data_IF_848662568838
#
_entry.id   IF_848662568838
#
_cell.length_a   1.000
_cell.length_b   1.000
_cell.length_c   1.000
_cell.angle_alpha   90.00
_cell.angle_beta   90.00
_cell.angle_gamma   90.00
#
_symmetry.space_group_name_H-M   'P 1'
#
loop_
_entity.id
_entity.type
_entity.pdbx_description
1 polymer ?
#
# COMPACT_ATOMS: atom_id res chain seq x y z
N UNK A 1 29.86 -39.45 30.41
CA UNK A 1 30.08 -37.96 31.53
C UNK A 1 31.49 -37.18 31.05
N UNK A 2 31.06 -36.53 30.53
CA UNK A 2 31.70 -34.65 30.70
C UNK A 2 31.43 -34.19 29.64
N UNK A 3 31.01 -34.08 28.69
CA UNK A 3 30.68 -32.89 27.51
C UNK A 3 29.85 -31.65 28.25
N UNK A 4 29.36 -31.71 29.30
CA UNK A 4 28.27 -30.78 30.28
C UNK A 4 29.18 -29.80 31.28
N UNK A 5 30.61 -30.25 31.17
CA UNK A 5 31.54 -29.49 32.23
C UNK A 5 32.27 -28.54 31.62
N UNK A 6 32.91 -28.89 30.24
CA UNK A 6 33.52 -28.05 29.05
C UNK A 6 32.76 -26.95 28.33
N UNK A 7 31.32 -26.75 28.12
CA UNK A 7 30.48 -26.32 28.09
C UNK A 7 30.33 -25.01 28.59
N UNK A 8 30.47 -25.38 30.18
CA UNK A 8 30.50 -24.29 31.53
C UNK A 8 31.34 -22.98 31.42
N UNK A 9 32.39 -24.01 31.33
CA UNK A 9 34.00 -23.30 31.86
C UNK A 9 34.18 -22.32 30.34
N UNK A 10 33.63 -22.85 29.19
CA UNK A 10 33.89 -22.08 27.82
C UNK A 10 32.80 -20.63 28.17
N UNK A 11 31.57 -21.15 28.61
CA UNK A 11 31.30 -19.93 28.67
C UNK A 11 31.17 -18.93 29.93
N UNK A 12 31.81 -19.34 30.92
CA UNK A 12 32.15 -18.68 31.77
C UNK A 12 33.27 -17.96 31.48
N UNK A 13 34.16 -17.97 31.06
CA UNK A 13 35.38 -17.62 30.38
C UNK A 13 34.93 -16.50 29.38
N UNK A 14 34.42 -16.66 28.59
CA UNK A 14 33.61 -15.63 27.53
C UNK A 14 33.04 -14.64 28.28
N UNK A 15 32.38 -15.15 29.05
CA UNK A 15 31.61 -14.15 30.45
C UNK A 15 32.30 -13.18 30.80
N UNK A 16 33.54 -13.57 31.25
CA UNK A 16 34.86 -12.79 31.91
C UNK A 16 35.61 -11.66 31.21
N UNK A 17 35.54 -12.48 29.85
CA UNK A 17 36.34 -11.30 28.86
C UNK A 17 35.88 -10.46 28.17
N UNK A 18 34.43 -10.68 28.25
CA UNK A 18 33.58 -9.71 27.78
C UNK A 18 32.77 -8.50 28.82
N UNK A 19 33.24 -8.99 30.26
CA UNK A 19 32.77 -8.00 31.28
C UNK A 19 34.52 -6.98 31.18
N UNK A 20 35.70 -7.88 31.22
CA UNK A 20 36.63 -7.28 30.83
C UNK A 20 36.89 -6.13 29.47
N UNK A 21 36.43 -6.83 28.75
CA UNK A 21 36.13 -5.70 27.43
C UNK A 21 35.40 -3.93 27.41
N UNK A 22 34.41 -4.22 28.53
CA UNK A 22 33.31 -3.37 29.14
C UNK A 22 33.56 -2.56 29.92
N UNK A 23 34.98 -3.06 30.62
CA UNK A 23 35.76 -2.72 32.03
C UNK A 23 36.53 -1.42 31.08
N UNK A 24 37.44 -2.27 30.04
CA UNK A 24 38.31 -1.64 29.79
C UNK A 24 37.88 -0.16 28.52
N UNK A 25 36.45 -0.61 27.84
CA UNK A 25 35.72 0.52 27.15
C UNK A 25 35.57 1.93 28.31
N UNK A 26 35.17 1.53 29.31
CA UNK A 26 34.41 2.23 30.19
C UNK A 26 35.79 3.01 30.75
N UNK A 27 36.96 2.66 30.74
CA UNK A 27 38.19 3.17 31.21
C UNK A 27 38.72 4.06 30.26
N UNK A 28 38.90 3.59 29.41
CA UNK A 28 39.19 4.22 27.84
C UNK A 28 38.39 5.63 27.63
N UNK A 29 36.89 5.55 27.92
CA UNK A 29 36.12 6.75 27.65
C UNK A 29 35.98 7.89 28.66
N UNK A 30 36.52 7.24 29.82
CA UNK A 30 36.80 8.05 31.39
C UNK A 30 38.23 8.91 31.07
N UNK A 31 39.20 8.12 30.62
CA UNK A 31 40.69 8.44 31.27
C UNK A 31 41.20 8.54 30.08
N UNK A 32 41.01 8.52 29.20
CA UNK A 32 41.59 8.18 27.65
C UNK A 32 41.97 9.80 27.05
N UNK A 33 42.84 9.65 26.18
CA UNK A 33 43.02 10.85 25.22
C UNK A 33 41.70 10.87 24.10
N UNK A 34 41.60 11.91 23.90
CA UNK A 34 40.83 12.11 22.57
C UNK A 34 40.54 10.95 21.37
N UNK A 35 42.18 10.80 20.90
CA UNK A 35 42.25 10.18 20.05
C UNK A 35 41.74 8.60 20.61
N UNK A 36 42.38 8.32 21.45
CA UNK A 36 41.93 6.66 21.95
C UNK A 36 40.63 6.21 22.21
N UNK A 37 39.96 7.36 22.55
CA UNK A 37 38.35 7.32 22.63
C UNK A 37 37.86 7.48 21.23
N UNK A 38 38.06 7.85 20.32
CA UNK A 38 37.54 7.67 18.83
C UNK A 38 38.29 6.25 18.38
N UNK A 39 39.50 5.87 18.36
CA UNK A 39 39.44 4.81 18.12
C UNK A 39 39.15 2.95 18.80
N UNK A 40 38.54 3.69 20.02
CA UNK A 40 38.12 2.34 20.87
C UNK A 40 37.06 2.10 20.42
N UNK A 41 35.99 3.58 20.20
CA UNK A 41 34.69 3.63 19.53
C UNK A 41 34.53 2.77 18.40
N UNK A 42 35.25 3.34 17.10
CA UNK A 42 35.46 2.78 16.24
C UNK A 42 35.67 1.19 16.19
N UNK A 43 36.64 1.04 17.09
CA UNK A 43 36.86 -0.41 16.85
C UNK A 43 35.57 -1.73 17.59
N UNK A 44 34.87 -0.80 18.81
CA UNK A 44 33.76 -1.53 18.64
C UNK A 44 32.90 -1.28 17.98
N UNK A 45 32.71 -0.61 17.19
CA UNK A 45 31.68 -0.49 15.90
C UNK A 45 31.81 -1.33 14.79
N UNK A 46 32.92 -1.74 14.58
CA UNK A 46 33.43 -2.25 13.45
C UNK A 46 33.92 -3.67 13.82
N UNK A 47 33.90 -4.27 14.74
CA UNK A 47 34.36 -5.27 14.99
C UNK A 47 33.60 -6.44 16.57
N UNK A 48 33.15 -5.46 17.54
CA UNK A 48 32.69 -6.24 18.82
C UNK A 48 30.90 -5.85 18.46
N UNK A 49 30.24 -4.85 17.96
CA UNK A 49 29.09 -4.86 17.74
C UNK A 49 28.29 -6.03 17.08
N UNK A 50 28.95 -7.01 16.42
CA UNK A 50 28.67 -8.11 15.88
C UNK A 50 28.45 -9.07 16.50
N UNK A 51 29.35 -9.31 17.53
CA UNK A 51 29.68 -10.53 18.62
C UNK A 51 29.12 -10.38 19.87
N UNK A 52 28.68 -8.90 19.99
CA UNK A 52 28.64 -9.03 21.39
C UNK A 52 27.08 -8.90 21.85
N UNK A 53 26.62 -9.40 22.95
CA UNK A 53 25.15 -9.77 23.58
C UNK A 53 23.99 -8.74 23.71
N UNK A 54 23.41 -8.37 23.67
CA UNK A 54 22.63 -7.35 23.55
C UNK A 54 22.72 -6.45 24.94
N UNK A 55 22.91 -7.10 25.97
CA UNK A 55 23.07 -6.57 27.50
C UNK A 55 24.12 -5.94 27.71
N UNK A 56 25.14 -6.54 26.85
CA UNK A 56 26.56 -5.51 27.08
C UNK A 56 26.19 -4.66 25.82
N UNK A 57 25.97 -4.58 25.06
CA UNK A 57 25.20 -3.59 24.27
C UNK A 57 24.80 -2.59 24.75
N UNK A 58 23.56 -2.93 25.67
CA UNK A 58 22.74 -1.94 26.27
C UNK A 58 23.34 -1.37 27.49
N UNK A 59 24.71 -1.57 27.93
CA UNK A 59 25.53 -1.19 28.65
C UNK A 59 26.47 -0.05 27.82
N UNK A 60 26.69 -0.27 26.96
CA UNK A 60 27.63 0.99 25.71
C UNK A 60 26.58 2.44 25.96
N UNK A 61 25.57 2.25 25.49
CA UNK A 61 24.55 3.11 24.91
C UNK A 61 24.29 4.76 25.86
N UNK A 62 24.53 4.14 27.10
CA UNK A 62 24.15 6.02 27.61
C UNK A 62 25.76 6.51 27.47
N UNK A 63 27.09 5.83 27.25
CA UNK A 63 27.95 6.02 27.17
C UNK A 63 28.18 6.42 25.70
N UNK A 64 27.79 6.16 24.45
CA UNK A 64 27.54 7.18 22.89
C UNK A 64 26.72 7.85 23.41
N UNK A 65 26.09 8.31 23.87
CA UNK A 65 24.78 9.24 24.06
C UNK A 65 24.91 10.14 24.42
N UNK A 66 26.06 10.14 25.71
CA UNK A 66 26.92 11.28 26.31
C UNK A 66 27.67 11.94 25.22
N UNK A 67 28.30 10.99 24.51
CA UNK A 67 29.08 12.30 23.74
C UNK A 67 28.52 12.62 22.61
N UNK A 68 27.16 12.86 22.16
CA UNK A 68 26.38 13.26 21.93
C UNK A 68 25.58 14.48 22.54
N UNK A 69 25.99 14.96 23.53
CA UNK A 69 25.51 15.84 24.33
C UNK A 69 25.61 17.91 24.18
N UNK A 70 26.93 17.48 23.94
CA UNK A 70 27.41 18.46 23.83
C UNK A 70 28.05 19.37 22.39
N UNK A 71 28.06 20.62 21.71
CA UNK A 71 28.10 20.89 20.43
C UNK A 71 29.93 20.82 20.24
N UNK A 72 30.31 20.16 19.22
CA UNK A 72 31.70 19.89 18.93
C UNK A 72 32.47 21.12 18.62
N UNK A 73 32.98 21.93 19.39
CA UNK A 73 34.07 22.34 19.70
C UNK A 73 35.41 22.88 18.82
N UNK A 74 35.39 21.04 18.53
CA UNK A 74 37.25 20.67 18.11
C UNK A 74 36.68 19.89 17.24
N UNK A 75 37.67 19.28 16.18
CA UNK A 75 37.80 18.25 15.20
C UNK A 75 38.63 16.81 16.14
N UNK A 76 38.03 16.87 17.22
CA UNK A 76 38.46 15.42 17.96
C UNK A 76 36.69 15.34 18.48
N UNK A 77 36.87 16.17 18.88
CA UNK A 77 35.08 15.99 19.65
C UNK A 77 34.21 15.12 18.47
N UNK A 78 33.91 16.40 17.18
CA UNK A 78 33.60 15.60 16.24
C UNK A 78 33.88 14.22 15.54
N UNK A 79 35.02 14.03 16.22
CA UNK A 79 36.03 12.69 15.54
C UNK A 79 35.13 11.69 16.30
N UNK A 80 34.93 12.33 17.70
CA UNK A 80 34.03 11.52 18.50
C UNK A 80 32.49 10.82 18.27
N UNK A 81 31.74 12.15 18.06
CA UNK A 81 30.66 12.27 17.82
C UNK A 81 30.71 11.44 16.69
N UNK A 82 30.68 11.56 15.57
CA UNK A 82 30.89 10.38 14.23
C UNK A 82 31.39 8.88 14.53
N UNK A 83 32.21 8.43 15.49
CA UNK A 83 32.04 7.48 16.12
C UNK A 83 31.48 6.91 16.65
N UNK A 84 30.42 7.31 17.95
CA UNK A 84 29.92 7.42 18.18
C UNK A 84 28.35 7.35 17.91
N UNK A 85 28.14 7.58 17.09
CA UNK A 85 26.91 8.17 16.02
C UNK A 85 26.74 6.62 15.37
N UNK A 86 27.90 6.35 14.23
CA UNK A 86 27.89 5.16 13.79
C UNK A 86 28.16 3.80 14.29
N UNK A 87 28.70 4.41 15.89
CA UNK A 87 28.30 2.57 16.53
C UNK A 87 26.86 2.22 16.81
N UNK A 88 26.61 3.66 17.79
CA UNK A 88 25.03 3.43 17.65
C UNK A 88 24.03 2.89 16.34
N UNK A 89 24.15 3.63 15.30
CA UNK A 89 24.01 2.41 14.33
C UNK A 89 24.31 1.13 14.14
N UNK A 90 25.78 0.95 14.36
CA UNK A 90 25.73 -0.47 14.33
C UNK A 90 25.43 -1.19 15.19
N UNK A 91 24.98 -0.75 16.39
CA UNK A 91 24.56 -1.70 17.28
C UNK A 91 23.41 -1.77 16.64
N UNK A 92 22.18 -1.09 16.14
CA UNK A 92 20.93 -1.38 15.65
C UNK A 92 20.86 -2.41 14.71
N UNK A 93 21.86 -2.14 13.68
CA UNK A 93 21.84 -2.34 12.31
C UNK A 93 21.53 -3.70 12.50
N UNK A 94 21.55 -5.05 13.44
CA UNK A 94 21.51 -6.15 13.98
C UNK A 94 20.15 -6.65 14.24
N UNK A 95 19.14 -5.62 13.80
CA UNK A 95 17.76 -6.04 13.85
C UNK A 95 17.22 -6.37 15.36
N UNK A 96 17.74 -6.15 16.17
CA UNK A 96 17.47 -5.80 17.83
C UNK A 96 16.38 -4.57 17.87
N UNK A 97 14.90 -4.61 18.16
CA UNK A 97 14.17 -3.70 18.04
C UNK A 97 13.96 -2.76 19.88
N UNK A 98 14.24 -4.07 20.39
CA UNK A 98 14.67 -3.58 21.93
C UNK A 98 16.04 -2.51 22.23
N UNK A 99 17.03 -2.47 21.38
CA UNK A 99 17.96 -1.88 21.70
C UNK A 99 17.67 -0.39 20.35
N UNK A 100 17.04 -0.55 19.97
CA UNK A 100 16.54 0.57 19.20
C UNK A 100 15.59 1.62 19.91
N UNK A 101 14.74 1.21 20.60
CA UNK A 101 14.11 1.58 21.59
C UNK A 101 15.01 2.22 22.87
N UNK A 102 15.72 1.46 23.29
CA UNK A 102 16.83 1.68 24.17
C UNK A 102 17.45 3.32 24.01
N UNK A 103 17.92 3.36 22.14
CA UNK A 103 18.59 3.76 21.95
C UNK A 103 17.66 5.14 22.13
N UNK A 104 16.58 5.37 21.05
CA UNK A 104 15.63 6.08 21.43
C UNK A 104 15.38 6.65 22.41
N UNK A 105 15.33 6.36 23.64
CA UNK A 105 14.68 6.71 25.03
C UNK A 105 15.80 7.27 25.75
N UNK A 106 17.14 6.73 25.19
CA UNK A 106 18.27 7.20 25.94
C UNK A 106 18.68 8.69 25.85
N UNK A 107 17.40 9.55 25.01
CA UNK A 107 17.39 10.40 24.33
C UNK A 107 18.92 11.24 22.58
N UNK A 108 19.16 10.04 22.98
CA UNK A 108 19.71 10.21 20.98
C UNK A 108 19.17 11.14 20.30
N UNK A 109 17.98 10.52 19.64
CA UNK A 109 17.41 11.52 18.93
C UNK A 109 17.54 12.69 18.90
N UNK A 110 17.14 13.26 20.47
CA UNK A 110 17.75 14.82 20.66
C UNK A 110 18.33 15.52 20.55
N UNK A 111 19.28 14.30 20.67
CA UNK A 111 21.03 15.02 20.49
C UNK A 111 21.15 15.26 18.97
N UNK A 112 21.01 13.64 18.39
CA UNK A 112 21.04 13.95 16.81
C UNK A 112 20.81 15.15 16.46
N UNK A 113 19.33 15.44 16.58
CA UNK A 113 18.61 16.89 15.80
C UNK A 113 19.30 17.43 16.33
N UNK A 114 19.60 17.99 17.29
CA UNK A 114 20.17 19.03 17.50
C UNK A 114 21.27 19.46 17.15
N UNK A 115 22.00 18.30 16.67
CA UNK A 115 23.46 18.05 15.86
C UNK A 115 23.27 19.54 14.49
N UNK A 116 22.34 18.39 14.20
CA UNK A 116 21.85 18.62 12.49
C UNK A 116 22.27 19.54 11.97
N UNK A 117 21.66 20.95 12.55
CA UNK A 117 21.56 22.00 11.79
C UNK A 117 22.69 23.08 12.28
N UNK A 118 23.51 22.22 13.68
CA UNK A 118 24.67 22.77 13.58
C UNK A 118 25.90 22.33 12.70
N UNK A 119 26.06 21.33 12.46
CA UNK A 119 26.86 20.25 11.72
C UNK A 119 27.02 21.28 10.14
N UNK A 120 28.22 21.64 9.89
CA UNK A 120 28.75 22.32 8.06
C UNK A 120 28.86 21.10 7.61
N UNK A 121 29.84 19.77 8.06
CA UNK A 121 30.28 18.70 7.44
C UNK A 121 28.76 17.82 6.54
N UNK A 122 28.69 18.07 5.59
CA UNK A 122 27.77 16.81 4.67
C UNK A 122 27.78 15.59 4.64
N UNK A 123 29.60 15.12 5.27
CA UNK A 123 29.29 13.58 5.52
C UNK A 123 28.72 13.29 7.04
N UNK A 124 29.04 13.96 7.73
CA UNK A 124 28.59 13.90 9.64
C UNK A 124 27.46 14.59 9.55
N UNK A 125 26.37 15.10 8.67
CA UNK A 125 25.27 14.98 8.38
C UNK A 125 24.50 13.99 7.99
N UNK A 126 25.19 13.63 7.17
CA UNK A 126 24.75 12.31 6.49
C UNK A 126 24.40 10.86 7.22
N UNK A 127 25.44 10.53 7.96
CA UNK A 127 25.58 9.81 9.25
C UNK A 127 24.90 10.10 10.38
N UNK A 128 24.06 11.37 10.69
CA UNK A 128 23.31 11.60 11.63
C UNK A 128 22.12 11.10 10.76
N UNK A 129 21.61 11.56 9.92
CA UNK A 129 20.23 11.11 9.06
C UNK A 129 20.02 9.80 8.78
N UNK A 130 21.39 8.95 8.45
CA UNK A 130 20.99 7.35 8.40
C UNK A 130 20.97 6.51 9.73
N UNK A 131 21.63 7.26 10.87
CA UNK A 131 21.30 6.79 11.98
C UNK A 131 20.09 6.70 12.48
N UNK A 132 19.14 8.14 12.35
CA UNK A 132 17.94 8.56 12.90
C UNK A 132 16.84 7.68 12.08
N UNK A 133 17.08 7.50 10.73
CA UNK A 133 16.43 6.56 9.86
C UNK A 133 16.54 5.20 10.26
N UNK A 134 17.49 4.47 11.03
CA UNK A 134 17.80 3.17 11.10
C UNK A 134 16.79 2.73 12.17
N UNK A 135 17.02 4.11 13.65
CA UNK A 135 16.27 3.99 14.67
C UNK A 135 14.59 4.47 14.40
N UNK A 136 14.29 4.81 13.71
CA UNK A 136 12.96 4.97 13.33
C UNK A 136 12.36 4.04 12.47
N UNK A 137 13.25 2.94 11.79
CA UNK A 137 12.97 2.48 10.80
C UNK A 137 12.20 0.96 11.85
N UNK A 138 13.06 0.78 12.52
CA UNK A 138 12.97 -0.03 13.38
C UNK A 138 12.37 -0.23 14.88
N UNK A 139 12.46 0.93 15.56
CA UNK A 139 11.99 1.37 16.58
C UNK A 139 10.39 2.17 16.46
N UNK A 140 9.14 1.56 17.48
CA UNK A 140 8.05 2.04 17.71
C UNK A 140 8.15 3.42 18.50
N UNK A 141 8.58 2.98 19.66
CA UNK A 141 9.05 4.23 20.24
C UNK A 141 9.60 5.30 19.57
N UNK A 142 10.77 4.91 18.96
CA UNK A 142 11.89 5.83 18.14
C UNK A 142 10.98 7.34 17.41
N UNK A 143 9.61 6.48 16.93
CA UNK A 143 9.07 7.09 15.74
C UNK A 143 7.79 8.27 16.57
N UNK A 144 7.26 7.52 17.74
CA UNK A 144 6.96 8.77 18.72
C UNK A 144 7.53 9.54 19.53
N UNK A 145 9.12 9.02 19.73
CA UNK A 145 9.98 10.22 20.28
C UNK A 145 10.23 11.22 18.98
N UNK A 146 10.36 11.19 17.91
CA UNK A 146 10.78 12.20 16.79
C UNK A 146 9.31 12.73 16.63
N UNK A 147 8.16 12.58 16.96
CA UNK A 147 6.93 12.94 16.37
C UNK A 147 6.98 13.86 17.79
N UNK A 148 7.09 14.12 18.99
CA UNK A 148 7.23 14.64 20.17
C UNK A 148 7.95 15.91 20.44
N UNK A 149 9.28 15.16 19.78
CA UNK A 149 9.99 16.44 20.20
C UNK A 149 10.28 17.44 19.47
N UNK A 150 9.74 17.27 18.05
CA UNK A 150 9.80 18.67 17.24
C UNK A 150 10.55 18.39 15.75
N UNK A 151 11.42 16.86 15.76
CA UNK A 151 11.72 16.13 14.93
C UNK A 151 10.96 16.33 13.76
N UNK A 152 9.99 16.64 13.77
CA UNK A 152 9.12 16.34 12.21
C UNK A 152 9.43 17.46 11.64
N UNK A 153 9.80 18.42 12.26
CA UNK A 153 9.30 20.31 11.71
C UNK A 153 10.77 20.19 11.23
N UNK A 154 11.87 19.80 11.68
CA UNK A 154 13.52 19.43 10.92
C UNK A 154 13.04 18.87 9.91
N UNK A 155 12.87 17.92 10.07
CA UNK A 155 13.40 16.51 8.75
C UNK A 155 12.36 17.22 7.83
N UNK A 156 11.19 17.80 7.79
CA UNK A 156 10.37 18.31 7.18
C UNK A 156 11.15 19.47 6.18
N UNK A 157 12.10 20.42 6.85
CA UNK A 157 12.36 21.91 6.69
C UNK A 157 13.94 21.27 6.35
N UNK A 158 14.72 20.59 6.79
CA UNK A 158 15.69 19.80 5.94
C UNK A 158 15.08 19.53 4.06
N UNK A 159 13.86 18.47 4.38
CA UNK A 159 13.95 18.21 3.19
C UNK A 159 13.25 19.28 1.89
N UNK A 160 12.73 20.23 2.47
CA UNK A 160 11.98 21.08 1.65
C UNK A 160 13.26 22.07 1.59
N UNK A 161 14.20 22.22 2.11
CA UNK A 161 15.96 23.19 1.93
C UNK A 161 16.57 22.70 0.97
N UNK A 162 16.64 21.18 0.93
CA UNK A 162 17.73 20.62 -0.29
C UNK A 162 17.57 20.92 -1.32
N UNK A 163 18.81 20.67 -2.23
CA UNK A 163 19.12 21.67 -3.28
C UNK A 163 19.54 20.28 -4.50
N UNK A 164 20.64 20.05 -4.03
CA UNK A 164 21.29 18.56 -4.63
C UNK A 164 21.82 17.54 -4.19
N UNK A 165 21.66 17.31 -2.73
CA UNK A 165 22.10 16.18 -1.99
C UNK A 165 21.05 15.03 -2.54
N UNK A 166 20.99 13.71 -3.32
CA UNK A 166 20.65 12.77 -3.40
C UNK A 166 20.12 12.07 -2.40
N UNK A 167 21.06 11.37 -1.76
CA UNK A 167 21.43 10.54 -0.47
C UNK A 167 20.39 11.15 0.46
N UNK A 168 21.05 12.54 0.85
CA UNK A 168 20.20 13.23 2.23
C UNK A 168 18.53 13.06 1.67
N UNK A 169 17.78 13.20 0.84
CA UNK A 169 16.46 13.37 0.16
C UNK A 169 16.06 11.95 0.50
N UNK A 170 16.73 10.83 0.03
CA UNK A 170 16.22 9.61 -0.29
C UNK A 170 15.95 9.56 1.62
N UNK A 171 17.04 9.78 2.54
CA UNK A 171 16.68 9.12 3.64
C UNK A 171 15.67 9.72 4.37
N UNK A 172 15.61 10.84 4.31
CA UNK A 172 14.53 11.75 4.76
C UNK A 172 13.20 11.73 4.73
N UNK A 173 13.11 11.26 3.59
CA UNK A 173 11.96 10.78 2.69
C UNK A 173 11.82 9.11 3.16
N UNK A 174 12.55 8.58 3.43
CA UNK A 174 12.34 6.92 4.12
C UNK A 174 12.27 7.53 5.79
N UNK A 175 12.78 8.03 6.47
CA UNK A 175 12.35 9.13 7.36
C UNK A 175 10.85 9.19 7.98
N UNK A 176 10.44 10.10 7.04
CA UNK A 176 9.14 10.40 6.98
C UNK A 176 7.75 9.24 6.09
N UNK A 177 8.33 8.56 5.39
CA UNK A 177 7.78 7.08 5.22
C UNK A 177 7.13 6.02 6.40
N UNK A 178 8.42 6.23 7.53
CA UNK A 178 8.59 5.41 8.69
C UNK A 178 7.43 5.87 9.71
N UNK A 179 7.14 7.18 9.65
CA UNK A 179 6.55 7.73 10.62
C UNK A 179 5.00 8.25 9.90
N UNK A 180 4.37 8.11 8.43
CA UNK A 180 4.00 8.57 7.95
C UNK A 180 2.34 8.36 8.63
N UNK A 181 2.18 6.84 9.45
CA UNK A 181 0.59 6.59 9.77
C UNK A 181 0.64 7.53 11.04
N UNK A 182 1.54 8.59 11.98
CA UNK A 182 1.05 9.13 13.26
C UNK A 182 0.10 9.74 12.49
N UNK A 183 -0.47 10.81 13.70
CA UNK A 183 -1.64 11.38 12.52
C UNK A 183 -0.62 13.27 13.43
N UNK A 184 0.48 13.04 14.08
CA UNK A 184 1.17 14.33 14.25
C UNK A 184 2.14 14.60 12.95
N UNK A 185 2.56 13.73 11.84
CA UNK A 185 3.42 13.89 10.81
C UNK A 185 2.20 14.96 10.10
N UNK A 186 0.89 14.04 9.95
CA UNK A 186 -0.02 14.40 8.84
C UNK A 186 0.18 16.37 9.22
N UNK A 187 -0.73 16.49 10.45
CA UNK A 187 -0.47 18.05 10.52
C UNK A 187 0.47 18.96 10.55
N UNK A 188 1.75 17.72 11.00
CA UNK A 188 2.93 18.85 10.73
C UNK A 188 3.19 19.16 8.74
N UNK A 189 3.52 17.60 7.88
CA UNK A 189 3.43 18.17 6.75
C UNK A 189 2.40 18.96 6.20
N UNK A 190 1.13 19.30 6.78
CA UNK A 190 0.61 20.78 6.12
C UNK A 190 0.62 22.19 6.54
N UNK A 191 1.21 21.88 7.76
CA UNK A 191 1.76 23.74 8.53
C UNK A 191 2.75 24.00 7.59
N UNK A 192 3.51 22.92 7.40
CA UNK A 192 5.15 23.37 6.62
C UNK A 192 4.88 23.32 5.40
N UNK A 193 4.16 23.07 4.69
CA UNK A 193 4.07 22.89 3.21
C UNK A 193 4.33 22.37 2.53
N UNK A 194 4.81 20.57 3.43
CA UNK A 194 5.43 19.77 3.01
C UNK A 194 4.80 19.13 1.61
N UNK A 195 3.30 19.33 1.26
CA UNK A 195 2.76 18.53 0.85
C UNK A 195 3.28 18.48 -0.90
N UNK A 196 2.96 19.73 -1.32
CA UNK A 196 3.45 20.55 -2.22
C UNK A 196 5.17 20.25 -2.62
N UNK A 197 6.26 19.45 -1.84
CA UNK A 197 7.33 19.12 -2.03
C UNK A 197 7.27 17.68 -2.08
N UNK A 198 6.70 16.83 -1.58
CA UNK A 198 6.33 15.81 -1.82
C UNK A 198 6.18 15.18 -2.99
N UNK A 199 4.93 16.37 -3.92
CA UNK A 199 4.34 16.06 -4.83
C UNK A 199 5.41 16.09 -6.16
N UNK A 200 6.55 17.44 -5.53
CA UNK A 200 7.59 17.56 -6.98
C UNK A 200 8.46 16.25 -6.76
N UNK A 201 8.81 15.96 -5.32
CA UNK A 201 10.07 14.68 -4.98
C UNK A 201 9.43 13.55 -6.04
N UNK A 202 8.03 13.49 -6.49
CA UNK A 202 7.83 12.04 -7.57
C UNK A 202 8.01 12.51 -8.86
N UNK A 203 8.52 13.57 -9.27
CA UNK A 203 8.99 14.06 -10.48
C UNK A 203 10.49 14.99 -10.81
N UNK A 204 10.96 14.64 -9.65
CA UNK A 204 12.44 14.95 -9.64
C UNK A 204 13.24 14.12 -8.50
N UNK A 205 14.55 14.27 -9.13
CA UNK A 205 15.50 13.19 -8.06
C UNK A 205 15.87 11.87 -8.95
N UNK A 206 16.49 10.79 -8.35
CA UNK A 206 16.63 9.78 -8.33
C UNK A 206 15.09 8.83 -8.40
N UNK A 207 15.05 7.41 -9.36
CA UNK A 207 14.04 6.72 -9.44
C UNK A 207 13.85 6.51 -7.44
N UNK A 208 14.74 5.88 -6.68
CA UNK A 208 14.40 5.71 -5.38
C UNK A 208 13.81 6.84 -4.49
N UNK A 209 14.28 8.19 -4.73
CA UNK A 209 13.53 9.54 -4.48
C UNK A 209 11.92 9.20 -5.09
N UNK A 210 11.53 9.16 -6.00
CA UNK A 210 10.59 9.81 -6.70
C UNK A 210 9.40 8.29 -6.06
N UNK A 211 9.90 7.14 -5.95
CA UNK A 211 9.51 5.99 -5.35
C UNK A 211 8.61 5.67 -3.79
N UNK A 212 10.08 6.75 -2.96
CA UNK A 212 9.61 7.09 -1.61
C UNK A 212 9.02 8.15 -1.17
N UNK A 213 8.91 9.31 -2.30
CA UNK A 213 7.98 10.31 -2.11
C UNK A 213 6.07 9.66 -2.78
N UNK A 214 6.43 9.18 -3.47
CA UNK A 214 5.00 8.46 -4.38
C UNK A 214 4.49 7.66 -3.27
N UNK A 215 5.19 6.92 -1.97
CA UNK A 215 4.92 5.70 -1.01
C UNK A 215 4.40 6.89 0.44
N UNK A 216 4.90 7.60 0.47
CA UNK A 216 4.71 8.84 1.77
C UNK A 216 3.66 9.40 1.38
N UNK A 217 3.35 9.79 0.03
CA UNK A 217 1.41 10.23 -0.36
C UNK A 217 0.54 9.17 -0.30
N UNK A 218 0.73 7.98 -0.88
CA UNK A 218 -0.28 6.74 -0.14
C UNK A 218 -0.49 7.13 0.91
N UNK A 219 0.93 6.13 2.10
CA UNK A 219 0.51 6.41 3.16
C UNK A 219 -0.31 8.19 4.11
N UNK A 220 0.08 9.19 3.53
CA UNK A 220 -0.29 10.36 4.20
C UNK A 220 -2.24 10.25 3.70
N UNK A 221 -2.18 9.82 2.41
CA UNK A 221 -3.78 10.15 1.98
C UNK A 221 -4.57 9.12 2.18
N UNK A 222 -4.19 8.37 3.48
CA UNK A 222 -5.37 6.82 4.00
C UNK A 222 -6.16 8.04 4.66
N UNK A 223 -6.27 8.94 5.09
CA UNK A 223 -7.61 10.12 5.73
C UNK A 223 -8.21 10.61 4.42
N UNK A 224 -9.07 10.96 4.49
CA UNK A 224 -10.29 12.03 3.42
C UNK A 224 -9.74 13.03 3.60
N UNK A 225 -9.29 13.58 4.14
CA UNK A 225 -8.75 15.39 4.56
C UNK A 225 -7.69 15.35 3.27
N UNK A 226 -6.59 14.42 3.93
CA UNK A 226 -5.20 14.09 3.44
C UNK A 226 -5.74 13.99 1.75
N UNK A 227 -6.53 13.13 1.01
CA UNK A 227 -6.81 12.74 -0.12
C UNK A 227 -7.24 14.47 -1.12
N UNK A 228 -7.98 14.68 -0.38
CA UNK A 228 -8.63 15.92 -0.98
C UNK A 228 -7.20 16.96 -1.08
N UNK A 229 -6.33 17.60 -0.27
CA UNK A 229 -5.54 17.75 0.13
C UNK A 229 -4.31 17.68 -0.99
N UNK A 230 -3.97 16.17 -1.22
CA UNK A 230 -2.92 15.68 -2.20
C UNK A 230 -3.66 16.53 -3.69
N UNK A 231 -4.92 15.60 -3.77
CA UNK A 231 -5.38 15.91 -5.11
C UNK A 231 -5.87 17.60 -5.39
N UNK A 232 -5.80 18.42 -5.14
CA UNK A 232 -6.27 20.31 -5.14
C UNK A 232 -4.73 20.56 -5.60
N UNK A 233 -3.11 19.79 -4.73
CA UNK A 233 -2.24 20.19 -5.46
C UNK A 233 -1.60 19.55 -6.31
N UNK A 234 -2.24 18.75 -7.22
CA UNK A 234 -1.98 17.82 -8.21
C UNK A 234 -1.02 16.53 -7.94
N UNK A 235 -1.66 15.68 -6.85
CA UNK A 235 -0.41 14.49 -6.70
C UNK A 235 -1.22 13.46 -7.91
N UNK A 236 -2.33 13.68 -8.63
CA UNK A 236 -3.08 12.74 -9.28
C UNK A 236 -2.27 12.58 -10.58
N UNK A 237 -1.85 13.66 -11.53
CA UNK A 237 -1.04 13.48 -12.68
C UNK A 237 0.39 13.62 -12.85
N UNK A 238 0.88 13.92 -11.32
CA UNK A 238 2.17 13.68 -10.60
C UNK A 238 2.64 11.91 -10.71
N UNK A 239 1.61 11.33 -9.86
CA UNK A 239 1.59 9.94 -9.90
C UNK A 239 1.34 9.18 -11.13
N UNK A 240 0.58 9.88 -12.14
CA UNK A 240 0.44 9.06 -13.31
C UNK A 240 1.62 8.85 -14.25
N UNK A 241 1.94 9.92 -14.17
CA UNK A 241 3.48 10.16 -14.97
C UNK A 241 4.80 9.72 -14.30
N UNK A 242 4.31 9.28 -13.13
CA UNK A 242 5.56 8.34 -12.29
C UNK A 242 5.22 6.98 -12.63
N UNK A 243 4.17 6.51 -12.83
CA UNK A 243 3.89 5.61 -13.26
C UNK A 243 4.15 4.87 -14.55
N UNK A 244 4.08 6.03 -15.88
CA UNK A 244 4.62 5.39 -16.96
C UNK A 244 5.98 6.10 -17.12
N UNK A 245 6.77 6.47 -16.19
CA UNK A 245 8.14 6.38 -16.35
C UNK A 245 8.61 5.69 -15.85
N UNK A 246 8.50 4.52 -14.55
CA UNK A 246 8.74 3.84 -13.36
C UNK A 246 9.03 2.11 -14.22
N UNK A 247 9.76 1.88 -13.51
CA UNK A 247 9.83 0.10 -13.92
C UNK A 247 8.45 -0.46 -13.32
N UNK A 248 8.69 -1.94 -13.12
CA UNK A 248 7.28 -2.88 -12.20
C UNK A 248 7.06 -2.15 -10.78
N UNK A 249 7.87 -2.28 -9.99
CA UNK A 249 8.06 -1.73 -8.50
C UNK A 249 7.57 -0.61 -8.08
N UNK A 250 7.96 0.39 -9.07
CA UNK A 250 7.70 1.76 -9.64
C UNK A 250 6.22 2.19 -9.90
N UNK A 251 5.93 1.22 -10.89
CA UNK A 251 4.39 1.51 -11.31
C UNK A 251 3.46 1.03 -9.96
N UNK A 252 3.82 -0.38 -9.27
CA UNK A 252 2.94 -0.21 -8.57
C UNK A 252 2.71 0.23 -7.12
N UNK A 253 4.24 0.99 -6.73
CA UNK A 253 3.86 1.66 -5.97
C UNK A 253 2.97 3.39 -6.05
N UNK A 254 3.16 3.97 -7.51
CA UNK A 254 2.69 4.83 -8.07
C UNK A 254 1.22 4.60 -7.77
N UNK A 255 0.45 3.76 -8.56
CA UNK A 255 -0.43 2.97 -8.97
C UNK A 255 -1.54 3.07 -7.63
N UNK A 256 -0.80 2.22 -6.32
CA UNK A 256 -1.53 1.96 -5.15
C UNK A 256 -1.94 3.48 -4.72
N UNK A 257 -0.77 4.41 -4.91
CA UNK A 257 -0.90 5.85 -4.35
C UNK A 257 -2.29 6.37 -4.67
N UNK A 258 -1.86 6.42 -6.23
CA UNK A 258 -2.72 6.97 -6.83
C UNK A 258 -4.35 6.36 -6.63
N UNK A 259 -4.40 5.46 -6.50
CA UNK A 259 -5.79 4.51 -5.92
C UNK A 259 -6.81 5.33 -4.61
N UNK A 260 -5.56 5.17 -3.97
CA UNK A 260 -5.50 5.90 -2.30
C UNK A 260 -6.20 7.10 -2.73
N UNK A 261 -5.57 8.34 -3.48
CA UNK A 261 -5.19 9.59 -3.39
C UNK A 261 -7.26 10.03 -4.66
N UNK A 262 -7.38 9.22 -5.50
CA UNK A 262 -8.50 9.11 -6.02
C UNK A 262 -9.67 8.61 -5.57
N UNK A 263 -9.67 8.29 -4.60
CA UNK A 263 -10.77 7.50 -3.45
C UNK A 263 -11.44 8.85 -2.50
N UNK A 264 -11.44 9.39 -3.49
CA UNK A 264 -12.25 11.25 -2.79
C UNK A 264 -13.43 11.42 -3.77
N UNK A 265 -14.54 11.96 -3.48
CA UNK A 265 -15.25 12.18 -4.37
C UNK A 265 -15.53 13.44 -5.42
N UNK A 266 -14.86 14.27 -5.00
CA UNK A 266 -14.17 15.21 -5.82
C UNK A 266 -13.29 15.36 -6.79
N UNK A 267 -12.38 14.19 -6.22
CA UNK A 267 -11.04 13.68 -7.07
C UNK A 267 -11.12 12.53 -8.10
N UNK A 268 -12.55 11.77 -7.77
CA UNK A 268 -13.00 11.03 -8.66
C UNK A 268 -13.10 10.84 -10.19
N UNK A 269 -13.44 12.44 -10.63
CA UNK A 269 -13.83 12.39 -12.19
C UNK A 269 -12.49 13.19 -12.62
N UNK A 270 -11.74 13.85 -11.74
CA UNK A 270 -10.82 14.30 -11.74
C UNK A 270 -9.25 13.18 -12.33
N UNK A 271 -9.30 12.34 -11.25
CA UNK A 271 -8.44 10.88 -11.88
C UNK A 271 -8.87 10.52 -13.25
N UNK A 272 -10.48 10.13 -13.47
CA UNK A 272 -10.60 9.30 -14.79
C UNK A 272 -10.01 10.53 -16.07
N UNK A 273 -10.54 11.96 -15.90
CA UNK A 273 -9.85 12.49 -17.10
C UNK A 273 -8.27 13.02 -16.53
N UNK A 274 -7.92 12.34 -15.93
CA UNK A 274 -6.62 12.73 -15.97
C UNK A 274 -5.76 11.52 -16.47
N UNK A 275 -6.50 10.20 -16.99
CA UNK A 275 -5.88 9.34 -17.21
C UNK A 275 -5.43 7.89 -16.42
N UNK A 276 -6.50 8.05 -14.98
CA UNK A 276 -6.13 7.12 -14.10
C UNK A 276 -6.56 5.82 -14.50
N UNK A 277 -7.95 5.59 -15.53
CA UNK A 277 -8.18 4.48 -15.91
C UNK A 277 -7.46 3.50 -16.87
N UNK A 278 -6.89 4.04 -17.76
CA UNK A 278 -5.55 3.60 -18.72
C UNK A 278 -4.32 3.17 -17.47
N UNK A 279 -4.36 4.05 -16.64
CA UNK A 279 -2.88 3.29 -15.35
C UNK A 279 -3.38 1.76 -15.34
N UNK A 280 -4.44 1.80 -14.53
CA UNK A 280 -5.36 0.95 -13.80
C UNK A 280 -5.40 -0.39 -15.15
N UNK A 281 -6.19 -0.39 -16.46
CA UNK A 281 -6.77 -1.01 -17.46
C UNK A 281 -4.95 -1.58 -17.91
N UNK A 282 -3.88 -1.19 -17.65
CA UNK A 282 -2.44 -1.32 -17.96
C UNK A 282 -1.99 -2.48 -16.64
N UNK A 283 -2.04 -2.18 -15.61
CA UNK A 283 -1.93 -3.05 -14.69
C UNK A 283 -3.07 -4.53 -14.52
N UNK A 284 -4.38 -4.12 -14.94
CA UNK A 284 -4.59 -5.32 -15.04
C UNK A 284 -4.61 -6.37 -16.23
N UNK A 285 -3.96 -5.70 -17.29
CA UNK A 285 -3.61 -6.51 -18.20
C UNK A 285 -2.09 -6.85 -18.08
N UNK A 286 -1.42 -6.87 -16.91
CA UNK A 286 -0.25 -7.01 -16.89
C UNK A 286 -0.10 -8.46 -16.21
N UNK A 287 1.42 -9.26 -15.96
CA UNK A 287 1.27 -10.52 -14.94
C UNK A 287 1.17 -10.60 -13.78
N UNK A 288 1.49 -9.32 -13.20
CA UNK A 288 1.66 -9.21 -11.73
C UNK A 288 -0.06 -9.27 -11.03
N UNK A 289 -0.10 -10.57 -9.99
CA UNK A 289 -1.00 -10.57 -9.52
C UNK A 289 -1.24 -8.88 -8.22
N UNK A 290 -0.69 -9.02 -7.53
CA UNK A 290 -0.03 -7.31 -6.71
C UNK A 290 -1.00 -6.17 -7.67
N UNK A 291 -0.88 -6.51 -9.26
CA UNK A 291 -1.05 -5.49 -9.79
C UNK A 291 -2.61 -5.72 -10.36
N UNK A 292 -3.27 -6.86 -10.47
CA UNK A 292 -4.42 -6.52 -10.77
C UNK A 292 -5.74 -6.29 -9.77
N UNK A 293 -5.12 -6.78 -8.20
CA UNK A 293 -5.67 -6.38 -7.30
C UNK A 293 -6.01 -4.89 -6.89
N UNK A 294 -4.85 -4.44 -7.28
CA UNK A 294 -4.69 -2.81 -7.25
C UNK A 294 -5.58 -2.06 -8.09
N UNK A 295 -5.81 -2.69 -9.36
CA UNK A 295 -6.37 -2.35 -10.25
C UNK A 295 -8.13 -2.56 -10.13
N UNK A 296 -8.52 -3.62 -9.72
CA UNK A 296 -9.70 -3.80 -9.43
C UNK A 296 -10.13 -2.95 -8.52
N UNK A 297 -9.78 -2.50 -7.50
CA UNK A 297 -9.72 -2.25 -6.29
C UNK A 297 -10.41 -0.88 -6.52
N UNK A 298 -9.23 -0.20 -7.51
CA UNK A 298 -9.31 1.32 -8.30
C UNK A 298 -10.45 1.51 -9.02
N UNK A 299 -10.96 0.62 -9.88
CA UNK A 299 -11.85 0.43 -10.58
C UNK A 299 -13.32 0.47 -9.96
N UNK A 300 -13.48 0.08 -8.34
CA UNK A 300 -14.50 -0.09 -7.92
C UNK A 300 -14.81 1.35 -7.34
N UNK A 301 -14.14 1.89 -7.35
CA UNK A 301 -14.09 3.31 -6.54
C UNK A 301 -14.52 4.40 -7.86
N UNK A 302 -13.67 3.97 -8.62
CA UNK A 302 -13.61 4.73 -9.91
C UNK A 302 -15.05 4.86 -10.90
N UNK A 303 -15.74 3.43 -10.65
CA UNK A 303 -16.84 3.57 -11.29
C UNK A 303 -18.10 4.37 -10.66
N UNK A 304 -18.03 4.59 -9.75
CA UNK A 304 -19.06 5.60 -8.81
C UNK A 304 -19.00 7.06 -9.90
N UNK A 305 -18.25 7.48 -10.67
CA UNK A 305 -18.64 8.31 -11.91
C UNK A 305 -18.86 8.05 -13.21
N UNK A 306 -19.97 7.86 -13.62
CA UNK A 306 -20.75 7.64 -15.09
C UNK A 306 -19.67 7.75 -15.86
N UNK A 307 -18.90 8.79 -16.42
CA UNK A 307 -17.88 8.85 -17.50
C UNK A 307 -16.93 7.72 -17.42
N UNK A 308 -15.94 7.82 -15.96
CA UNK A 308 -15.71 6.81 -15.33
C UNK A 308 -16.01 5.10 -15.98
N UNK A 309 -17.17 4.79 -15.75
CA UNK A 309 -17.54 3.41 -15.72
C UNK A 309 -17.58 3.45 -17.33
N UNK A 310 -17.80 4.23 -17.93
CA UNK A 310 -17.97 4.20 -19.34
C UNK A 310 -16.42 3.32 -19.96
N UNK A 311 -15.65 4.40 -19.31
CA UNK A 311 -14.27 3.74 -20.01
C UNK A 311 -13.63 2.79 -19.76
N UNK A 312 -14.14 2.89 -17.97
CA UNK A 312 -13.52 1.37 -17.30
C UNK A 312 -14.33 0.36 -18.27
N UNK A 313 -15.62 0.35 -18.61
CA UNK A 313 -16.33 -0.94 -19.25
C UNK A 313 -15.61 -1.48 -21.01
N UNK A 314 -14.98 -0.07 -21.49
CA UNK A 314 -14.82 -0.32 -23.24
C UNK A 314 -13.09 -1.11 -22.88
N UNK A 315 -12.96 -0.87 -21.67
CA UNK A 315 -11.24 -1.60 -21.72
C UNK A 315 -11.62 -3.02 -20.93
N UNK A 316 -12.61 -2.99 -19.82
CA UNK A 316 -12.63 -4.21 -19.66
C UNK A 316 -13.26 -5.09 -20.96
N UNK A 317 -14.18 -4.97 -21.67
CA UNK A 317 -14.98 -5.68 -22.89
C UNK A 317 -13.43 -5.80 -23.53
N UNK A 318 -13.07 -5.10 -24.01
CA UNK A 318 -11.37 -5.34 -24.41
C UNK A 318 -10.87 -6.77 -23.57
N UNK A 319 -10.82 -6.81 -22.44
CA UNK A 319 -10.03 -7.63 -21.41
C UNK A 319 -10.67 -9.21 -21.79
N UNK A 320 -12.42 -8.79 -21.66
CA UNK A 320 -13.00 -10.13 -21.83
C UNK A 320 -12.42 -10.92 -23.51
N UNK A 321 -12.61 -10.35 -24.39
CA UNK A 321 -12.47 -10.42 -25.82
C UNK A 321 -10.94 -11.05 -25.99
N UNK A 322 -9.74 -10.49 -25.15
CA UNK A 322 -8.29 -10.60 -25.45
C UNK A 322 -7.91 -11.29 -24.68
N UNK A 323 -8.19 -11.32 -23.32
CA UNK A 323 -7.01 -12.05 -22.24
C UNK A 323 -7.51 -13.62 -21.96
N UNK A 324 -6.27 -13.73 -21.27
CA UNK A 324 -7.05 -15.48 -20.61
C UNK A 324 -8.02 -15.31 -19.82
N UNK A 325 -7.91 -16.66 -19.20
CA UNK A 325 -8.90 -17.01 -18.27
C UNK A 325 -9.48 -16.17 -16.62
N UNK A 326 -7.83 -16.10 -16.45
CA UNK A 326 -7.61 -15.17 -15.19
C UNK A 326 -8.44 -14.04 -15.39
N UNK A 327 -7.57 -13.02 -16.06
CA UNK A 327 -8.04 -11.84 -16.61
C UNK A 327 -9.37 -11.15 -17.07
N UNK A 328 -10.33 -12.25 -17.88
CA UNK A 328 -11.55 -12.63 -17.82
C UNK A 328 -12.49 -12.20 -16.58
N UNK A 329 -12.31 -13.65 -15.55
CA UNK A 329 -12.82 -14.04 -14.57
C UNK A 329 -12.53 -12.09 -13.82
N UNK A 330 -11.32 -11.45 -13.53
CA UNK A 330 -11.73 -10.14 -13.06
C UNK A 330 -11.93 -9.05 -13.71
N UNK A 331 -12.30 -9.17 -15.04
CA UNK A 331 -12.82 -8.31 -15.77
C UNK A 331 -14.59 -8.25 -15.16
N UNK A 332 -14.98 -9.46 -15.62
CA UNK A 332 -16.25 -9.82 -15.29
C UNK A 332 -16.35 -9.38 -13.59
N UNK A 333 -16.05 -9.39 -12.81
CA UNK A 333 -15.81 -8.83 -11.26
C UNK A 333 -16.00 -7.15 -11.15
N UNK A 334 -15.09 -6.95 -12.29
CA UNK A 334 -14.62 -4.82 -12.33
C UNK A 334 -16.23 -4.51 -13.16
N UNK A 335 -17.02 -5.65 -14.05
CA UNK A 335 -18.32 -5.25 -14.43
C UNK A 335 -19.78 -5.50 -13.52
N UNK A 336 -19.20 -6.46 -12.74
CA UNK A 336 -20.31 -6.53 -11.88
C UNK A 336 -20.35 -5.98 -10.74
N UNK A 337 -19.27 -4.75 -10.37
CA UNK A 337 -19.37 -3.65 -9.65
C UNK A 337 -19.77 -2.64 -10.40
N UNK A 338 -19.71 -2.68 -11.82
CA UNK A 338 -20.40 -1.63 -12.22
C UNK A 338 -22.00 -1.15 -12.56
N UNK A 339 -22.19 -2.71 -13.31
CA UNK A 339 -24.18 -2.73 -12.61
C UNK A 339 -24.84 -2.78 -11.56
N UNK A 340 -23.95 -2.40 -10.00
CA UNK A 340 -24.45 -2.35 -9.35
C UNK A 340 -24.86 -0.80 -9.33
N UNK A 341 -24.18 0.18 -9.94
CA UNK A 341 -24.51 1.40 -9.81
C UNK A 341 -25.74 2.04 -10.62
N UNK A 342 -26.09 3.11 -10.30
CA UNK A 342 -27.40 3.52 -10.99
C UNK A 342 -27.31 3.92 -12.87
N UNK A 343 -26.35 4.38 -12.83
CA UNK A 343 -26.34 4.88 -14.13
C UNK A 343 -25.58 3.38 -15.04
N UNK A 344 -25.21 1.76 -14.44
CA UNK A 344 -25.63 0.76 -15.19
C UNK A 344 -25.98 0.33 -16.70
N UNK A 345 -27.46 0.67 -16.99
CA UNK A 345 -27.88 0.12 -17.88
C UNK A 345 -27.31 0.72 -19.43
N UNK A 346 -27.23 2.57 -19.51
CA UNK A 346 -26.46 2.81 -20.77
C UNK A 346 -25.20 2.11 -20.67
N UNK A 347 -24.43 2.10 -19.60
CA UNK A 347 -22.86 1.46 -19.74
C UNK A 347 -22.86 0.12 -20.24
N UNK A 348 -23.92 -0.49 -19.60
CA UNK A 348 -23.31 -2.22 -20.02
C UNK A 348 -24.16 -2.08 -21.69
N UNK A 349 -24.86 -1.79 -22.36
CA UNK A 349 -25.42 -2.35 -23.35
C UNK A 349 -24.83 -1.15 -24.45
N UNK A 350 -24.31 0.15 -23.96
CA UNK A 350 -23.08 0.77 -24.70
C UNK A 350 -21.75 0.16 -25.49
N UNK A 351 -21.38 -0.63 -24.25
CA UNK A 351 -19.80 -1.25 -24.17
C UNK A 351 -19.73 -2.44 -25.06
N UNK A 352 -21.15 -2.86 -25.36
CA UNK A 352 -21.00 -3.98 -26.02
C UNK A 352 -20.36 -5.59 -24.87
N UNK A 353 -20.41 -5.64 -24.22
CA UNK A 353 -19.85 -6.25 -23.33
C UNK A 353 -20.86 -7.41 -23.08
N UNK A 354 -22.64 -7.33 -23.50
CA UNK A 354 -23.62 -8.89 -23.68
C UNK A 354 -23.31 -9.49 -24.64
N UNK A 355 -22.66 -9.62 -25.54
CA UNK A 355 -22.84 -10.38 -26.42
C UNK A 355 -21.38 -11.54 -26.78
N UNK A 356 -20.48 -10.68 -25.72
CA UNK A 356 -18.84 -11.65 -26.02
C UNK A 356 -18.99 -12.25 -24.29
N UNK A 357 -20.19 -11.70 -23.36
CA UNK A 357 -20.42 -12.51 -22.23
C UNK A 357 -21.26 -13.67 -22.24
N UNK A 358 -22.46 -13.84 -23.46
CA UNK A 358 -22.75 -14.92 -24.04
C UNK A 358 -22.37 -15.79 -25.08
N UNK A 359 -21.26 -15.10 -25.49
CA UNK A 359 -20.39 -16.12 -26.18
C UNK A 359 -19.46 -16.85 -25.41
N UNK A 360 -18.63 -16.12 -24.12
CA UNK A 360 -17.72 -16.78 -23.17
C UNK A 360 -18.73 -17.90 -22.48
N UNK A 361 -20.10 -17.72 -22.47
CA UNK A 361 -20.88 -19.14 -21.64
C UNK A 361 -21.25 -20.03 -22.82
N UNK A 362 -20.88 -19.92 -23.82
CA UNK A 362 -21.34 -20.32 -24.90
C UNK A 362 -19.91 -21.87 -25.05
N UNK A 363 -18.85 -20.82 -25.01
CA UNK A 363 -17.82 -21.46 -24.81
C UNK A 363 -17.51 -22.46 -23.94
N UNK A 364 -17.08 -23.65 -24.07
CA UNK A 364 -16.88 -24.95 -22.82
C UNK A 364 -14.99 -25.13 -22.88
N UNK A 365 -14.39 -24.08 -23.13
CA UNK A 365 -13.21 -24.25 -23.19
C UNK A 365 -12.49 -23.44 -22.42
N UNK A 366 -13.34 -22.09 -21.87
CA UNK A 366 -13.16 -21.71 -20.64
C UNK A 366 -13.17 -22.04 -19.42
N UNK A 367 -12.39 -21.90 -18.54
CA UNK A 367 -11.63 -22.65 -17.20
C UNK A 367 -13.27 -21.71 -16.57
N UNK A 368 -13.59 -22.75 -15.01
CA UNK A 368 -14.91 -22.81 -13.98
C UNK A 368 -15.33 -21.96 -13.70
N UNK A 369 -13.75 -20.95 -12.81
CA UNK A 369 -13.77 -20.04 -12.25
C UNK A 369 -14.03 -18.71 -13.11
N UNK A 370 -13.30 -17.95 -14.66
CA UNK A 370 -13.49 -17.80 -15.57
C UNK A 370 -15.35 -17.40 -15.70
N UNK A 371 -15.91 -18.65 -16.10
CA UNK A 371 -17.10 -19.04 -16.38
C UNK A 371 -18.31 -18.76 -15.73
N UNK A 372 -17.73 -19.18 -14.06
CA UNK A 372 -18.70 -18.94 -13.32
C UNK A 372 -18.67 -17.38 -12.74
N UNK A 373 -17.71 -16.26 -12.80
CA UNK A 373 -17.92 -15.41 -12.80
C UNK A 373 -18.60 -14.10 -14.08
N UNK A 374 -18.68 -14.72 -14.93
CA UNK A 374 -18.85 -14.39 -16.43
C UNK A 374 -20.66 -14.92 -16.23
N UNK A 375 -21.13 -15.90 -15.72
CA UNK A 375 -22.42 -16.26 -15.20
C UNK A 375 -22.94 -15.40 -14.42
N UNK A 376 -22.29 -15.02 -13.44
CA UNK A 376 -22.97 -14.53 -12.46
C UNK A 376 -22.82 -12.79 -12.66
N UNK A 377 -22.12 -12.32 -13.22
CA UNK A 377 -22.60 -11.06 -14.00
C UNK A 377 -23.76 -11.12 -15.17
N UNK A 378 -23.93 -11.80 -16.03
CA UNK A 378 -24.91 -12.03 -16.71
C UNK A 378 -26.50 -12.29 -15.74
N UNK A 379 -26.44 -13.03 -14.96
CA UNK A 379 -27.79 -13.04 -14.01
C UNK A 379 -27.94 -11.81 -13.19
N UNK A 380 -26.74 -11.21 -12.99
CA UNK A 380 -26.61 -9.93 -12.37
C UNK A 380 -27.80 -8.37 -13.62
N UNK A 381 -27.18 -8.87 -14.63
CA UNK A 381 -27.80 -7.87 -15.52
C UNK A 381 -28.95 -8.54 -16.10
N UNK A 382 -29.84 -9.39 -16.00
CA UNK A 382 -31.10 -9.98 -15.95
C UNK A 382 -31.90 -9.07 -14.84
N UNK A 383 -31.53 -8.11 -14.26
CA UNK A 383 -32.24 -7.45 -12.60
C UNK A 383 -32.81 -6.08 -13.63
N UNK A 384 -32.16 -5.48 -14.73
CA UNK A 384 -32.64 -4.47 -15.23
C UNK A 384 -33.42 -5.21 -16.54
N UNK A 385 -34.70 -4.45 -16.53
CA UNK A 385 -35.16 -4.55 -17.59
C UNK A 385 -34.40 -4.64 -19.25
N UNK A 386 -34.00 -3.42 -19.56
CA UNK A 386 -33.11 -2.93 -20.48
C UNK A 386 -32.30 -3.98 -21.23
N UNK A 387 -31.17 -4.56 -19.76
CA UNK A 387 -30.24 -5.80 -20.20
C UNK A 387 -30.88 -7.08 -20.07
N UNK A 388 -31.45 -7.14 -19.42
CA UNK A 388 -32.55 -8.51 -19.64
C UNK A 388 -32.97 -8.80 -21.07
N UNK A 389 -33.62 -7.56 -21.75
CA UNK A 389 -34.71 -8.00 -23.44
C UNK A 389 -33.05 -8.14 -24.10
N UNK A 390 -32.04 -7.26 -23.69
CA UNK A 390 -30.53 -7.48 -24.83
C UNK A 390 -30.39 -8.60 -24.06
N UNK A 391 -30.22 -9.23 -23.48
CA UNK A 391 -29.67 -11.16 -22.75
C UNK A 391 -30.24 -11.62 -23.57
N UNK A 392 -31.92 -11.54 -23.61
CA UNK A 392 -32.49 -12.78 -24.08
C UNK A 392 -32.79 -12.27 -25.52
N UNK A 393 -32.79 -11.09 -26.21
CA UNK A 393 -32.29 -11.21 -27.59
C UNK A 393 -31.51 -12.13 -28.56
N UNK A 394 -30.29 -11.83 -27.88
CA UNK A 394 -29.14 -13.09 -28.50
C UNK A 394 -29.49 -14.38 -27.86
N UNK A 395 -30.40 -14.71 -27.47
CA UNK A 395 -30.59 -15.78 -27.38
C UNK A 395 -29.76 -16.48 -26.07
N UNK A 396 -30.27 -15.62 -25.16
CA UNK A 396 -29.30 -16.60 -24.03
C UNK A 396 -30.23 -17.61 -23.14
N UNK A 397 -31.41 -17.51 -23.20
CA UNK A 397 -32.64 -18.18 -22.66
C UNK A 397 -32.04 -19.76 -22.74
N UNK A 398 -31.68 -19.89 -23.75
CA UNK A 398 -31.90 -21.91 -24.15
C UNK A 398 -30.56 -22.28 -23.86
N UNK A 399 -29.23 -21.06 -23.82
CA UNK A 399 -27.79 -21.39 -23.35
C UNK A 399 -27.95 -21.07 -21.45
N UNK A 400 -28.46 -20.66 -20.83
CA UNK A 400 -28.92 -20.70 -19.55
C UNK A 400 -29.74 -21.89 -18.92
N UNK A 401 -30.65 -22.32 -19.98
CA UNK A 401 -31.17 -23.35 -19.40
C UNK A 401 -30.10 -25.05 -19.97
N UNK A 402 -29.51 -24.91 -20.84
CA UNK A 402 -28.06 -25.76 -20.91
C UNK A 402 -27.39 -26.15 -19.48
N UNK A 403 -26.97 -24.71 -19.52
CA UNK A 403 -25.97 -24.82 -18.25
C UNK A 403 -26.22 -25.57 -17.03
N UNK A 404 -28.04 -25.08 -16.99
CA UNK A 404 -28.48 -25.58 -15.54
C UNK A 404 -28.30 -27.20 -15.64
N UNK A 405 -28.98 -27.87 -17.02
CA UNK A 405 -29.13 -29.35 -17.10
C UNK A 405 -27.78 -30.08 -17.20
N UNK A 406 -26.84 -29.67 -17.85
CA UNK A 406 -25.52 -29.63 -18.48
C UNK A 406 -23.80 -29.25 -17.93
N UNK A 407 -24.22 -28.07 -16.92
CA UNK A 407 -22.59 -27.45 -16.65
C UNK A 407 -22.21 -29.18 -15.12
N UNK A 408 -21.03 -28.67 -15.09
CA UNK A 408 -20.39 -29.59 -13.94
C UNK A 408 -19.97 -28.63 -12.92
N UNK A 409 -20.38 -26.88 -12.53
CA UNK A 409 -20.26 -26.73 -11.28
C UNK A 409 -21.24 -26.08 -10.99
N UNK A 410 -21.76 -26.56 -9.67
CA UNK A 410 -23.43 -26.40 -9.24
C UNK A 410 -23.12 -24.91 -9.30
N UNK A 411 -22.17 -23.83 -8.71
CA UNK A 411 -21.90 -22.27 -8.57
C UNK A 411 -22.56 -21.69 -10.13
N UNK A 412 -21.82 -22.34 -10.79
CA UNK A 412 -22.56 -21.89 -12.81
C UNK A 412 -24.08 -21.99 -12.74
N UNK A 413 -24.20 -23.34 -12.56
CA UNK A 413 -25.54 -23.91 -12.21
C UNK A 413 -26.62 -22.73 -11.77
N UNK A 414 -26.49 -22.54 -10.26
CA UNK A 414 -26.99 -21.55 -9.70
C UNK A 414 -27.22 -20.40 -10.01
N UNK A 415 -26.27 -19.65 -10.37
CA UNK A 415 -25.75 -18.30 -11.30
C UNK A 415 -26.95 -18.57 -12.57
N UNK A 416 -26.93 -19.19 -13.21
CA UNK A 416 -27.46 -19.48 -14.29
C UNK A 416 -29.91 -19.90 -13.67
N UNK A 417 -29.58 -20.01 -12.56
CA UNK A 417 -30.86 -20.32 -12.04
C UNK A 417 -31.71 -18.94 -12.01
N UNK A 418 -30.64 -18.38 -10.77
CA UNK A 418 -31.32 -17.09 -10.73
C UNK A 418 -31.21 -15.98 -12.22
N UNK A 419 -30.35 -16.23 -13.33
CA UNK A 419 -30.49 -15.23 -14.31
C UNK A 419 -31.85 -15.53 -15.13
N UNK A 420 -32.63 -17.30 -15.19
CA UNK A 420 -33.22 -17.86 -15.30
C UNK A 420 -34.91 -17.27 -14.42
N UNK A 421 -34.89 -17.20 -13.13
CA UNK A 421 -35.72 -16.45 -12.46
C UNK A 421 -35.97 -15.32 -12.88
N UNK A 422 -35.65 -14.41 -13.12
CA UNK A 422 -35.45 -12.66 -13.41
C UNK A 422 -36.47 -12.80 -14.86
N UNK A 423 -35.70 -14.05 -15.82
CA UNK A 423 -36.40 -13.79 -16.72
C UNK A 423 -37.64 -14.40 -16.79
N UNK A 424 -37.50 -15.15 -15.75
CA UNK A 424 -39.51 -16.46 -15.73
C UNK A 424 -40.40 -15.15 -14.89
N UNK A 425 -39.55 -14.50 -14.09
CA UNK A 425 -40.50 -13.24 -13.57
C UNK A 425 -41.50 -12.56 -14.46
N UNK A 426 -40.34 -12.16 -15.70
CA UNK A 426 -41.12 -11.34 -16.91
C UNK A 426 -41.96 -11.68 -17.66
N UNK A 427 -43.31 -11.18 -17.79
CA UNK A 427 -44.41 -11.40 -18.81
C UNK A 427 -43.90 -11.84 -20.17
N UNK A 428 -42.77 -10.99 -20.14
CA UNK A 428 -42.25 -11.06 -22.27
C UNK A 428 -41.71 -12.58 -22.14
N UNK A 429 -41.21 -12.90 -20.82
CA UNK A 429 -40.25 -14.23 -21.61
C UNK A 429 -40.94 -15.38 -20.41
N UNK A 430 -41.83 -15.43 -20.11
CA UNK A 430 -42.34 -16.29 -18.92
C UNK A 430 -42.13 -17.52 -19.64
N UNK A 431 -43.21 -17.56 -20.95
CA UNK A 431 -43.28 -18.52 -21.38
C UNK A 431 -42.66 -19.52 -22.25
N UNK A 432 -41.49 -18.61 -22.80
CA UNK A 432 -39.56 -19.09 -23.26
C UNK A 432 -38.98 -20.13 -22.26
N UNK A 433 -38.82 -19.30 -21.29
CA UNK A 433 -38.29 -20.01 -19.87
C UNK A 433 -38.57 -21.13 -19.37
N UNK A 434 -40.67 -21.04 -19.32
CA UNK A 434 -41.24 -22.31 -19.32
C UNK A 434 -40.90 -23.43 -19.94
N UNK A 435 -40.82 -22.84 -21.55
CA UNK A 435 -40.73 -24.50 -22.30
C UNK A 435 -39.52 -24.57 -22.70
N UNK A 436 -38.00 -23.97 -21.63
CA UNK A 436 -36.59 -24.39 -22.24
C UNK A 436 -36.15 -24.88 -20.61
N UNK A 437 -36.63 -24.74 -19.68
CA UNK A 437 -36.44 -25.60 -17.67
C UNK A 437 -38.07 -26.01 -17.23
N UNK A 438 -37.55 -27.30 -16.53
CA UNK A 438 -38.43 -27.28 -15.69
C UNK A 438 -38.22 -26.11 -14.75
N UNK A 439 -39.52 -25.72 -14.44
CA UNK A 439 -39.68 -24.51 -13.64
C UNK A 439 -39.78 -24.72 -12.07
N UNK A 440 -39.39 -25.99 -11.73
CA UNK A 440 -39.59 -26.51 -10.18
C UNK A 440 -38.23 -26.21 -9.64
N UNK A 441 -37.55 -26.34 -10.60
CA UNK A 441 -35.80 -26.03 -10.68
C UNK A 441 -35.84 -24.65 -9.86
N UNK A 442 -36.47 -23.42 -10.45
CA UNK A 442 -36.47 -22.22 -9.95
C UNK A 442 -36.84 -21.59 -8.72
N UNK A 443 -37.65 -23.00 -8.11
CA UNK A 443 -38.01 -22.48 -6.49
C UNK A 443 -36.82 -22.65 -5.80
N UNK A 444 -35.60 -23.58 -5.96
CA UNK A 444 -34.46 -23.39 -5.16
C UNK A 444 -33.79 -21.73 -5.20
N UNK A 445 -34.15 -21.24 -5.77
CA UNK A 445 -32.98 -19.59 -5.90
C UNK A 445 -34.18 -18.42 -5.48
N UNK A 446 -35.52 -18.96 -5.58
CA UNK A 446 -36.96 -17.56 -4.69
C UNK A 446 -36.26 -17.06 -3.99
N UNK A 447 -35.82 -17.56 -2.66
CA UNK A 447 -35.72 -17.19 -1.57
C UNK A 447 -34.14 -16.32 -1.29
N UNK A 448 -33.53 -16.76 -1.92
CA UNK A 448 -31.55 -16.05 -2.23
C UNK A 448 -32.48 -14.41 -3.26
N UNK A 449 -32.81 -14.76 -4.20
CA UNK A 449 -33.40 -13.69 -5.03
C UNK A 449 -33.79 -12.64 -4.46
N UNK A 450 -34.89 -13.36 -3.65
CA UNK A 450 -35.96 -12.21 -2.18
C UNK A 450 -35.25 -11.12 -1.43
N UNK A 451 -33.88 -12.29 -1.08
CA UNK A 451 -32.92 -11.34 -0.27
C UNK A 451 -31.90 -10.61 -0.60
N UNK A 452 -31.30 -10.83 -1.72
CA UNK A 452 -30.83 -10.10 -3.04
C UNK A 452 -31.18 -8.90 -3.46
N UNK A 453 -32.03 -8.41 -3.40
CA UNK A 453 -33.29 -7.53 -4.10
C UNK A 453 -33.47 -7.42 -2.78
N UNK A 454 -34.00 -7.62 -1.33
CA UNK A 454 -33.99 -6.19 0.04
C UNK A 454 -32.71 -6.14 -0.32
N UNK A 455 -31.44 -6.40 -0.23
CA UNK A 455 -30.61 -5.66 -0.06
C UNK A 455 -30.03 -4.73 -0.46
N UNK A 456 -30.18 -4.37 -1.96
CA UNK A 456 -30.20 -4.06 -3.20
C UNK A 456 -31.11 -2.86 -2.69
N UNK A 457 -32.22 -3.31 -2.51
CA UNK A 457 -32.76 -1.60 -1.86
C UNK A 457 -32.53 -1.02 -0.68
N UNK A 458 -32.00 -1.76 0.30
CA UNK A 458 -31.31 -1.01 0.96
C UNK A 458 -30.08 0.11 0.85
N UNK A 459 -29.15 -0.83 0.08
CA UNK A 459 -28.10 -0.13 -1.18
C UNK A 459 -28.80 1.28 -1.82
N UNK A 460 -29.85 0.83 -2.57
CA UNK A 460 -30.16 2.54 -3.14
C UNK A 460 -30.22 3.45 -2.29
N UNK A 461 -31.27 3.14 -1.01
CA UNK A 461 -31.92 3.74 0.17
C UNK A 461 -30.77 4.91 0.62
N UNK A 462 -29.83 4.16 0.78
CA UNK A 462 -28.56 4.73 1.50
C UNK A 462 -27.14 5.15 0.48
N UNK A 463 -27.80 6.45 0.10
CA UNK A 463 -26.06 6.86 -0.83
C UNK A 463 -25.08 7.47 0.14
N UNK A 464 -25.23 7.20 1.17
CA UNK A 464 -23.97 7.19 2.01
C UNK A 464 -22.75 5.94 1.85
N UNK A 465 -23.71 4.32 1.18
CA UNK A 465 -22.43 3.39 0.97
C UNK A 465 -21.41 3.09 0.29
N UNK A 466 -21.86 4.25 -0.94
CA UNK A 466 -21.26 3.77 -1.97
C UNK A 466 -19.60 4.31 -1.12
N UNK A 467 -19.43 5.14 -0.25
CA UNK A 467 -18.28 5.43 0.09
C UNK A 467 -17.54 4.13 1.20
N UNK A 468 -18.24 3.23 1.51
CA UNK A 468 -17.95 2.17 2.64
C UNK A 468 -17.06 1.01 2.33
N UNK A 469 -17.21 0.70 0.89
CA UNK A 469 -16.42 -0.49 0.73
C UNK A 469 -15.24 -0.56 0.68
N UNK A 470 -14.61 -1.60 0.58
CA UNK A 470 -12.67 -1.71 1.02
C UNK A 470 -11.97 -0.60 1.43
N UNK A 471 -12.18 0.28 1.57
CA UNK A 471 -11.28 1.47 1.32
C UNK A 471 -11.06 2.42 2.50
N UNK A 472 -12.19 2.31 3.51
CA UNK A 472 -12.23 3.37 4.57
C UNK A 472 -11.62 3.08 6.09
N UNK A 473 -10.01 3.36 6.20
CA UNK A 473 -9.27 2.66 7.25
C UNK A 473 -9.95 3.57 8.37
N UNK A 474 -11.17 4.42 8.53
CA UNK A 474 -11.79 4.93 9.79
C UNK A 474 -12.74 4.11 10.13
N UNK A 475 -12.81 2.92 9.63
CA UNK A 475 -13.80 1.91 9.80
C UNK A 475 -13.30 0.61 10.70
N UNK A 476 -11.29 0.80 10.47
CA UNK A 476 -10.96 -0.57 11.54
C UNK A 476 -10.44 0.26 13.13
#
# INVERSE_FOLDING_TARGET
>A
MDESGESSSIREKCETDLEQLLILYRLLMSNGTDSERVKATFKLAKVYCRYLPGDVLSCVIPILVECLRSDPLTDSQKALQIAAVYCLKCIVSHCDVRLADEIGCSGAIEHMLRLIPVVSDDTFRLILVKCLLVLVSLGDECRVILARIGGLSEVIGMLISIRSDVRLEQYLLEILSAVAMLKEVRKELVRAGGLSHLIRATSRGTMASRVRASQVIGLLGVPKSMRRAFAKRGAIPALIKLFHTGDMETKLVAANSLGLISAHTESIRLAGRAGAVDVFAELLAGTEAQGRDIAEDAFCVLAVAEQNAIDIADHMVKVLREGDDETRAVAADVLWDIVIYRHRAPVMLNSGAIPILVQLLRDRGVQPEARERVCALVSRMCYEKRDRDAIADIGAIPLLADIVDHDESEDVKECALEGLLCLYEDPDYHDKVSAAIDVTKLRHVEDLLAEIRKSDELMHRSSRWVHRYRWDPDLI
#
